data_IF_146486992834
#
_entry.id   IF_146486992834
#
_cell.length_a   1.000
_cell.length_b   1.000
_cell.length_c   1.000
_cell.angle_alpha   90.00
_cell.angle_beta   90.00
_cell.angle_gamma   90.00
#
_symmetry.space_group_name_H-M   'P 1'
#
loop_
_entity.id
_entity.type
_entity.pdbx_description
1 polymer ?
#
# COMPACT_ATOMS: atom_id res chain seq x y z
N UNK A 1 15.44 21.22 -5.93
CA UNK A 1 14.50 20.96 -5.11
C UNK A 1 14.66 19.67 -5.15
N UNK A 2 14.43 18.91 -3.29
CA UNK A 2 14.39 17.69 -2.83
C UNK A 2 12.73 16.86 -3.84
N UNK A 3 12.88 15.60 -3.87
CA UNK A 3 12.36 15.22 -4.80
C UNK A 3 11.16 14.68 -4.05
N UNK A 4 10.04 14.66 -4.51
CA UNK A 4 8.63 14.58 -3.49
C UNK A 4 8.70 13.01 -3.80
N UNK A 5 8.38 12.28 -2.80
CA UNK A 5 8.12 10.91 -2.44
C UNK A 5 6.84 10.76 -1.76
N UNK A 6 5.98 9.79 -2.72
CA UNK A 6 4.61 9.75 -2.10
C UNK A 6 4.55 8.30 -1.71
N UNK A 7 4.40 7.90 -0.69
CA UNK A 7 3.85 6.66 -0.17
C UNK A 7 2.15 6.81 -0.04
N UNK A 8 1.80 5.44 -0.63
CA UNK A 8 0.55 5.20 -1.20
C UNK A 8 0.13 3.84 -0.18
N UNK A 9 -0.89 3.73 0.17
CA UNK A 9 -2.01 2.36 0.27
C UNK A 9 -3.31 2.72 0.10
N UNK A 10 -4.28 1.74 -0.19
CA UNK A 10 -5.80 1.63 0.38
C UNK A 10 -6.48 0.54 0.90
N UNK A 11 -7.56 0.94 1.05
CA UNK A 11 -8.58 0.07 1.30
C UNK A 11 -9.57 0.15 0.11
N UNK A 12 -10.23 -1.30 0.15
CA UNK A 12 -11.53 -1.43 -0.91
C UNK A 12 -13.07 -1.75 0.19
N UNK A 13 -13.79 -1.37 -0.66
CA UNK A 13 -15.56 -1.84 -0.16
C UNK A 13 -15.50 -2.97 -0.21
N UNK A 14 -15.23 -3.90 -1.23
CA UNK A 14 -14.97 -5.44 -1.51
C UNK A 14 -14.48 -6.50 -1.82
N UNK A 15 -14.81 -7.12 -1.40
CA UNK A 15 -13.32 -8.33 -1.70
C UNK A 15 -13.43 -9.47 -3.15
N UNK A 16 -12.37 -9.60 -3.42
CA UNK A 16 -12.78 -10.77 -4.22
C UNK A 16 -13.15 -11.52 -4.54
N UNK A 17 -14.32 -11.91 -3.54
CA UNK A 17 -14.84 -12.88 -3.64
C UNK A 17 -16.13 -12.18 -3.97
N UNK A 18 -16.32 -11.49 -3.86
CA UNK A 18 -17.66 -9.98 -3.93
C UNK A 18 -17.82 -9.48 -5.55
N UNK A 19 -16.90 -9.44 -5.61
CA UNK A 19 -16.46 -8.86 -7.37
C UNK A 19 -16.43 -10.22 -8.02
N UNK A 20 -16.32 -11.34 -7.87
CA UNK A 20 -16.45 -12.54 -8.77
C UNK A 20 -14.42 -13.02 -8.90
N UNK A 21 -13.63 -12.43 -8.40
CA UNK A 21 -12.48 -12.82 -9.04
C UNK A 21 -11.50 -11.54 -8.41
N UNK A 22 -10.03 -11.96 -8.59
CA UNK A 22 -9.36 -11.70 -8.58
C UNK A 22 -8.60 -10.59 -10.22
N UNK A 23 -9.48 -11.16 -10.96
CA UNK A 23 -9.47 -10.39 -12.15
C UNK A 23 -10.04 -9.17 -12.30
N UNK A 24 -11.29 -8.68 -11.03
CA UNK A 24 -12.12 -7.93 -11.35
C UNK A 24 -11.82 -6.81 -10.52
N UNK A 25 -10.44 -6.41 -9.97
CA UNK A 25 -10.23 -5.66 -9.01
C UNK A 25 -10.52 -3.83 -8.92
N UNK A 26 -10.49 -3.58 -9.66
CA UNK A 26 -11.36 -2.04 -10.34
C UNK A 26 -12.63 -1.94 -10.36
N UNK A 27 -13.21 -2.96 -10.03
CA UNK A 27 -15.27 -2.67 -9.66
C UNK A 27 -15.12 -2.76 -8.03
N UNK A 28 -13.96 -3.43 -7.15
CA UNK A 28 -13.83 -3.46 -5.64
C UNK A 28 -14.27 -2.23 -4.84
N UNK A 29 -14.24 -0.90 -5.96
CA UNK A 29 -14.26 0.74 -4.91
C UNK A 29 -13.41 0.68 -3.65
N UNK A 30 -12.77 1.83 -3.63
CA UNK A 30 -11.91 2.17 -2.70
C UNK A 30 -12.85 2.92 -1.43
N UNK A 31 -12.73 2.21 -0.61
CA UNK A 31 -13.22 2.60 0.87
C UNK A 31 -12.57 3.93 1.28
N UNK A 32 -11.24 4.02 1.30
CA UNK A 32 -9.85 4.63 2.17
C UNK A 32 -8.59 4.71 1.42
N UNK A 33 -8.31 5.87 0.69
CA UNK A 33 -6.97 5.65 0.13
C UNK A 33 -5.79 6.83 1.45
N UNK A 34 -4.97 6.25 1.31
CA UNK A 34 -3.70 7.09 2.44
C UNK A 34 -2.77 7.44 1.69
N UNK A 35 -2.03 8.94 2.00
CA UNK A 35 -0.73 9.37 1.08
C UNK A 35 0.39 9.68 2.50
N UNK A 36 1.39 9.40 2.06
CA UNK A 36 2.53 10.47 3.06
C UNK A 36 3.66 11.15 2.44
N UNK A 37 3.23 12.00 2.39
CA UNK A 37 4.40 13.10 0.94
C UNK A 37 5.08 13.70 1.33
N UNK A 38 6.29 13.35 1.36
CA UNK A 38 7.97 14.09 2.03
C UNK A 38 8.34 15.33 1.39
N UNK A 39 7.23 15.87 0.63
CA UNK A 39 7.33 16.79 0.30
C UNK A 39 6.52 18.17 0.82
N UNK A 40 5.51 17.26 1.55
CA UNK A 40 4.31 18.54 2.59
C UNK A 40 4.78 17.94 4.26
N UNK A 41 5.75 16.64 4.16
CA UNK A 41 6.12 15.94 5.81
C UNK A 41 4.75 15.46 6.49
N UNK A 42 3.55 15.72 5.46
CA UNK A 42 2.20 15.17 6.25
C UNK A 42 1.64 13.87 5.70
N UNK A 43 0.77 13.26 5.96
CA UNK A 43 -0.02 12.37 5.80
C UNK A 43 -1.65 12.73 5.56
N UNK A 44 -1.73 12.35 4.07
CA UNK A 44 -3.60 12.92 3.53
C UNK A 44 -4.20 11.44 3.46
N UNK A 45 -5.76 11.51 4.02
CA UNK A 45 -6.40 10.57 3.77
C UNK A 45 -7.70 10.91 3.20
N UNK A 46 -7.88 9.92 1.96
CA UNK A 46 -9.04 10.63 0.60
C UNK A 46 -10.24 9.38 1.21
N UNK A 47 -11.53 9.83 1.17
CA UNK A 47 -12.38 8.75 0.86
C UNK A 47 -12.92 8.92 -0.52
N UNK A 48 -13.49 7.89 -0.88
CA UNK A 48 -14.45 7.56 -2.57
C UNK A 48 -14.22 8.59 -2.87
N UNK A 49 -15.28 9.75 -2.19
CA UNK A 49 -15.78 10.83 -3.48
C UNK A 49 -14.41 11.98 -3.70
N UNK A 50 -12.94 11.53 -3.08
CA UNK A 50 -11.76 12.30 -3.22
C UNK A 50 -10.72 11.70 -3.82
N UNK A 51 -11.00 10.20 -4.80
CA UNK A 51 -10.60 9.83 -5.56
C UNK A 51 -9.39 10.52 -6.18
N UNK A 52 -10.46 11.51 -7.24
CA UNK A 52 -9.21 12.49 -8.35
C UNK A 52 -8.22 12.99 -7.37
N UNK A 53 -8.52 13.20 -6.28
CA UNK A 53 -7.38 14.75 -5.62
C UNK A 53 -6.50 13.48 -5.02
N UNK A 54 -6.72 12.03 -4.78
CA UNK A 54 -5.49 11.27 -4.69
C UNK A 54 -4.49 10.86 -6.30
N UNK A 55 -5.54 10.79 -6.89
CA UNK A 55 -5.03 10.34 -8.37
C UNK A 55 -3.76 11.75 -8.90
N UNK A 56 -4.92 13.03 -8.71
CA UNK A 56 -3.99 13.83 -9.13
C UNK A 56 -2.60 13.86 -7.89
N UNK A 57 -2.51 13.68 -6.52
CA UNK A 57 -1.32 13.68 -5.62
C UNK A 57 -0.24 12.48 -6.27
N UNK A 58 -0.48 11.24 -6.44
CA UNK A 58 0.24 10.51 -7.15
C UNK A 58 1.11 10.78 -8.72
N UNK A 59 0.00 11.86 -9.52
CA UNK A 59 0.65 12.21 -10.75
C UNK A 59 1.52 13.11 -10.72
N UNK A 60 1.58 14.13 -9.20
CA UNK A 60 2.74 15.23 -9.39
C UNK A 60 3.73 14.75 -8.84
N UNK A 61 3.66 13.45 -8.17
CA UNK A 61 4.82 12.52 -7.03
C UNK A 61 6.37 12.61 -8.34
N UNK A 62 7.51 12.87 -7.85
CA UNK A 62 8.47 12.49 -8.14
C UNK A 62 8.62 10.74 -8.20
N UNK A 63 8.74 10.04 -7.08
CA UNK A 63 8.27 8.69 -6.73
C UNK A 63 6.78 8.44 -5.97
N UNK A 64 6.31 7.72 -6.85
CA UNK A 64 5.78 6.65 -5.82
C UNK A 64 6.05 5.51 -5.39
N UNK A 65 6.00 5.01 -3.64
CA UNK A 65 6.16 3.79 -2.98
C UNK A 65 5.34 3.18 -2.35
N UNK A 66 5.05 2.16 -2.42
CA UNK A 66 3.88 1.35 -1.95
C UNK A 66 4.77 0.01 -1.85
N UNK A 67 3.26 -1.24 -1.63
CA UNK A 67 3.45 -2.68 -1.56
C UNK A 67 2.50 -3.32 -2.20
N UNK A 68 2.55 -3.77 -3.76
CA UNK A 68 1.84 -4.53 -4.48
C UNK A 68 0.83 -3.60 -5.42
N UNK A 69 1.39 -1.82 -5.21
CA UNK A 69 0.41 -1.29 -6.40
C UNK A 69 0.42 -1.33 -6.74
N UNK A 70 1.16 -2.06 -8.04
CA UNK A 70 0.74 -2.07 -9.68
C UNK A 70 0.03 -2.91 -9.71
N UNK A 71 0.13 -4.02 -9.18
CA UNK A 71 -1.18 -5.23 -9.28
C UNK A 71 -2.69 -4.75 -8.75
N UNK A 72 -2.42 -4.33 -7.47
CA UNK A 72 -3.68 -4.26 -6.40
C UNK A 72 -4.46 -2.61 -6.51
N UNK A 73 -3.28 -1.85 -5.64
CA UNK A 73 -4.01 -0.20 -5.63
C UNK A 73 -4.21 0.28 -6.71
N UNK A 74 -3.09 -0.09 -7.99
CA UNK A 74 -3.96 0.99 -8.97
C UNK A 74 -4.96 0.40 -10.04
N UNK A 75 -5.28 -1.10 -9.78
CA UNK A 75 -5.80 -1.86 -10.29
C UNK A 75 -7.54 -1.53 -9.92
N UNK A 76 -7.10 -0.83 -8.56
CA UNK A 76 -8.78 -0.24 -7.73
C UNK A 76 -8.93 0.73 -8.41
N UNK A 77 -7.72 1.95 -8.20
CA UNK A 77 -8.00 2.82 -9.13
C UNK A 77 -8.48 3.23 -10.13
N UNK A 78 -7.92 2.24 -11.42
CA UNK A 78 -8.19 2.07 -12.84
C UNK A 78 -9.70 1.88 -12.87
N UNK A 79 -10.72 1.67 -11.58
CA UNK A 79 -12.15 1.98 -11.82
C UNK A 79 -12.78 3.17 -11.93
N UNK A 80 -12.26 3.87 -11.28
CA UNK A 80 -12.19 5.77 -11.35
C UNK A 80 -11.77 6.44 -12.29
N UNK A 81 -10.65 5.87 -13.17
CA UNK A 81 -9.84 6.71 -14.08
C UNK A 81 -9.54 6.03 -15.28
N UNK A 82 -9.82 6.98 -16.37
CA UNK A 82 -8.93 5.96 -17.80
C UNK A 82 -7.23 6.08 -18.05
N UNK A 83 -6.77 7.33 -16.82
CA UNK A 83 -5.32 7.31 -17.08
C UNK A 83 -4.64 6.23 -16.53
N UNK A 84 -3.29 5.67 -17.02
CA UNK A 84 -2.82 4.28 -16.47
C UNK A 84 -1.71 4.55 -15.42
N UNK A 85 -2.03 4.46 -14.57
CA UNK A 85 -1.43 4.47 -13.37
C UNK A 85 -0.28 3.86 -13.14
N UNK A 86 0.08 3.14 -14.61
CA UNK A 86 1.44 2.33 -14.16
C UNK A 86 2.71 3.03 -14.75
N UNK A 87 2.50 4.28 -15.38
CA UNK A 87 2.88 5.40 -16.09
C UNK A 87 3.97 6.15 -15.14
N UNK A 88 3.41 6.10 -13.76
CA UNK A 88 3.51 7.11 -12.95
C UNK A 88 5.24 6.13 -12.71
N UNK A 89 5.89 7.07 -11.85
CA UNK A 89 7.06 6.93 -11.61
C UNK A 89 7.17 5.78 -10.26
N UNK A 90 7.29 4.32 -10.25
CA UNK A 90 6.39 3.39 -9.26
C UNK A 90 7.82 2.71 -8.22
N UNK A 91 7.77 2.96 -7.42
CA UNK A 91 9.20 1.61 -6.96
C UNK A 91 7.25 0.69 -5.96
N UNK A 92 7.41 -0.26 -6.75
CA UNK A 92 6.57 -1.70 -5.71
C UNK A 92 7.25 -2.31 -5.16
N UNK A 93 7.48 -2.14 -3.79
CA UNK A 93 9.05 -3.24 -3.00
C UNK A 93 8.12 -4.72 -3.15
N UNK A 94 6.79 -4.81 -2.89
CA UNK A 94 6.45 -6.41 -3.24
C UNK A 94 7.29 -7.15 -5.01
N UNK A 95 7.37 -6.28 -5.79
CA UNK A 95 7.61 -6.34 -6.82
C UNK A 95 9.32 -6.57 -6.98
N UNK A 96 9.96 -5.72 -6.59
CA UNK A 96 11.30 -5.57 -6.67
C UNK A 96 11.73 -6.62 -5.39
N UNK A 97 11.28 -7.25 -4.29
CA UNK A 97 11.49 -8.37 -3.38
C UNK A 97 11.44 -9.79 -4.14
N UNK A 98 10.37 -9.79 -4.83
CA UNK A 98 9.61 -10.85 -4.96
C UNK A 98 10.73 -11.38 -6.73
N UNK A 99 11.11 -10.07 -7.25
CA UNK A 99 12.19 -10.56 -8.25
C UNK A 99 13.63 -10.81 -7.49
N UNK A 100 13.58 -10.58 -6.42
CA UNK A 100 15.22 -10.76 -5.94
C UNK A 100 14.85 -12.66 -5.11
N UNK A 101 13.96 -12.78 -4.63
CA UNK A 101 13.77 -13.83 -3.41
C UNK A 101 13.03 -14.86 -4.87
N UNK A 102 12.46 -14.74 -5.60
CA UNK A 102 11.58 -15.77 -6.41
C UNK A 102 10.45 -16.09 -5.77
N UNK A 103 9.97 -15.41 -4.80
CA UNK A 103 9.15 -15.93 -3.96
C UNK A 103 8.11 -14.16 -3.39
N UNK A 104 6.77 -14.50 -3.15
CA UNK A 104 5.78 -13.44 -2.70
C UNK A 104 6.38 -13.45 -1.15
N UNK A 105 6.86 -11.98 -0.35
CA UNK A 105 6.78 -11.59 1.14
C UNK A 105 5.80 -11.04 1.13
N UNK A 106 5.18 -10.84 2.80
CA UNK A 106 3.88 -9.78 3.20
C UNK A 106 5.02 -8.90 3.47
N UNK A 107 4.09 -7.50 3.76
CA UNK A 107 4.41 -6.48 4.47
C UNK A 107 4.39 -6.34 5.70
N UNK A 108 3.90 -7.33 6.88
CA UNK A 108 4.06 -8.19 8.01
C UNK A 108 5.37 -8.72 8.31
N UNK A 109 5.18 -9.18 7.22
CA UNK A 109 6.56 -10.41 7.76
C UNK A 109 7.80 -9.84 7.84
N UNK A 110 8.18 -8.81 7.13
CA UNK A 110 9.22 -7.68 6.32
C UNK A 110 9.31 -6.78 7.89
N UNK A 111 8.12 -5.98 8.37
CA UNK A 111 8.03 -5.28 9.49
C UNK A 111 8.22 -5.99 10.67
N UNK A 112 7.89 -7.12 11.03
CA UNK A 112 8.02 -7.69 12.24
C UNK A 112 9.62 -8.02 12.20
N UNK A 113 9.92 -8.90 10.99
CA UNK A 113 11.40 -9.44 11.34
C UNK A 113 12.06 -8.35 11.34
N UNK A 114 11.70 -6.67 10.94
CA UNK A 114 12.89 -5.70 10.67
C UNK A 114 12.99 -4.69 12.35
N UNK A 115 11.98 -4.77 12.30
CA UNK A 115 11.29 -3.83 13.54
C UNK A 115 10.66 -4.28 15.21
N UNK A 116 10.30 -5.73 15.13
CA UNK A 116 9.53 -6.09 15.98
C UNK A 116 8.01 -5.85 15.97
N UNK A 117 7.42 -5.59 15.30
CA UNK A 117 6.32 -4.96 14.93
C UNK A 117 5.07 -6.18 14.62
N UNK A 118 3.97 -5.94 15.40
CA UNK A 118 2.96 -6.78 15.16
C UNK A 118 1.92 -5.96 14.46
N UNK A 119 0.92 -7.16 13.16
CA UNK A 119 0.30 -7.09 13.15
C UNK A 119 -1.02 -6.02 13.57
N UNK A 120 -1.40 -5.14 13.17
CA UNK A 120 -2.55 -4.86 13.60
C UNK A 120 -4.27 -5.06 13.04
N UNK A 121 -4.33 -5.42 12.35
CA UNK A 121 -5.89 -6.32 11.58
C UNK A 121 -5.07 -7.01 10.02
N UNK A 122 -6.51 -7.08 9.37
CA UNK A 122 -6.47 -7.72 8.29
C UNK A 122 -6.96 -6.90 7.37
N UNK A 123 -7.02 -6.71 5.89
CA UNK A 123 -7.52 -6.18 5.02
C UNK A 123 -9.56 -6.67 4.58
N UNK A 124 -9.43 -7.65 5.29
CA UNK A 124 -10.94 -8.39 5.49
C UNK A 124 -11.27 -7.79 6.01
N UNK A 125 -10.74 -7.29 7.67
CA UNK A 125 -11.11 -6.66 8.50
C UNK A 125 -11.93 -5.09 8.33
N UNK A 126 -11.00 -4.68 7.28
CA UNK A 126 -11.05 -3.13 6.62
C UNK A 126 -12.47 -2.85 5.90
N UNK A 127 -12.45 -3.78 5.59
CA UNK A 127 -14.34 -4.66 4.49
C UNK A 127 -15.26 -4.56 5.22
N UNK A 128 -14.83 -5.33 6.60
CA UNK A 128 -16.20 -5.14 7.56
C UNK A 128 -16.39 -4.14 8.43
N UNK A 129 -15.10 -3.53 8.64
CA UNK A 129 -15.24 -1.61 9.00
C UNK A 129 -16.03 -0.85 8.03
N UNK A 130 -16.10 -1.19 6.90
CA UNK A 130 -16.68 -0.35 5.64
C UNK A 130 -17.97 -0.62 5.98
N UNK A 131 -18.44 -1.78 5.96
CA UNK A 131 -19.92 -2.09 5.90
C UNK A 131 -20.76 -1.47 7.77
N UNK A 132 -19.93 -1.67 8.64
CA UNK A 132 -20.26 -0.97 9.84
C UNK A 132 -20.21 0.60 9.71
N UNK A 133 -19.43 1.55 8.77
CA UNK A 133 -19.39 2.73 8.41
C UNK A 133 -18.55 3.38 9.38
N UNK A 134 -17.60 2.65 9.63
CA UNK A 134 -16.17 2.66 10.70
C UNK A 134 -15.20 3.34 9.79
N UNK A 135 -15.08 4.61 8.80
CA UNK A 135 -14.26 4.79 8.08
C UNK A 135 -12.97 5.65 8.96
N UNK A 136 -13.18 6.14 10.24
CA UNK A 136 -11.84 6.52 10.93
C UNK A 136 -11.29 5.15 11.00
N UNK A 137 -11.22 3.69 11.36
CA UNK A 137 -11.04 2.98 11.69
C UNK A 137 -10.28 1.81 10.60
N UNK A 138 -10.91 1.95 9.54
CA UNK A 138 -10.09 1.83 8.45
C UNK A 138 -9.02 2.66 8.04
N UNK A 139 -9.16 4.31 8.20
CA UNK A 139 -8.32 5.25 7.83
C UNK A 139 -6.78 4.79 8.53
N UNK A 140 -7.06 4.79 9.95
CA UNK A 140 -5.80 4.36 10.84
C UNK A 140 -5.27 2.98 10.78
N UNK A 141 -6.33 2.21 10.15
CA UNK A 141 -5.40 0.82 9.81
C UNK A 141 -4.27 1.49 8.68
N UNK A 142 -5.31 1.76 7.47
CA UNK A 142 -3.97 1.98 6.14
C UNK A 142 -3.58 3.37 6.34
N UNK A 143 -3.46 4.20 7.42
CA UNK A 143 -2.28 5.12 8.22
C UNK A 143 -1.47 4.44 8.63
N UNK A 144 -1.56 3.42 9.28
CA UNK A 144 -0.47 2.41 10.10
C UNK A 144 0.34 1.67 8.44
N UNK A 145 -0.41 0.71 7.82
CA UNK A 145 0.22 0.37 6.53
C UNK A 145 1.68 1.37 5.64
N UNK A 146 0.83 2.74 5.32
CA UNK A 146 1.50 3.46 4.79
C UNK A 146 2.93 4.17 5.26
N UNK A 147 2.61 4.35 6.99
CA UNK A 147 3.86 4.36 7.74
C UNK A 147 4.81 3.55 7.84
N UNK A 148 3.99 2.06 7.68
CA UNK A 148 5.01 0.77 8.31
C UNK A 148 5.72 0.58 6.74
N UNK A 149 5.25 0.99 5.73
CA UNK A 149 5.53 1.14 4.01
C UNK A 149 6.70 2.05 4.33
N UNK A 150 6.87 3.01 4.21
CA UNK A 150 7.78 4.29 4.84
C UNK A 150 8.88 3.61 5.38
N UNK A 151 8.26 3.10 6.68
CA UNK A 151 9.86 3.01 7.29
C UNK A 151 10.55 1.71 6.73
N UNK A 152 9.99 0.29 6.25
CA UNK A 152 10.62 -0.66 5.75
C UNK A 152 11.50 0.00 4.13
N UNK A 153 10.75 0.96 3.43
CA UNK A 153 11.81 1.77 2.50
C UNK A 153 12.40 2.45 3.00
N UNK A 154 12.50 3.07 3.74
CA UNK A 154 13.64 4.22 4.41
C UNK A 154 14.89 3.17 5.11
N UNK A 155 14.30 2.23 5.42
CA UNK A 155 15.37 0.89 6.34
C UNK A 155 16.07 0.19 5.23
N UNK A 156 15.44 -0.36 4.49
CA UNK A 156 16.35 -0.74 2.87
C UNK A 156 17.76 0.16 2.54
N UNK A 157 16.93 1.44 2.16
CA UNK A 157 17.46 2.43 1.78
C UNK A 157 18.97 2.72 2.02
N UNK A 158 18.63 2.93 3.95
CA UNK A 158 19.88 3.55 4.71
C UNK A 158 20.82 2.15 4.99
N UNK A 159 20.11 1.08 5.24
CA UNK A 159 21.23 0.07 6.21
C UNK A 159 21.53 -0.90 4.54
N UNK A 160 20.74 -1.04 3.49
CA UNK A 160 20.73 -2.36 1.91
C UNK A 160 20.39 -3.24 2.23
N UNK A 161 19.29 -3.23 3.49
CA UNK A 161 18.90 -4.92 3.82
C UNK A 161 17.73 -5.08 4.24
N UNK A 162 17.32 -5.81 4.46
CA UNK A 162 15.94 -6.15 4.96
C UNK A 162 15.74 -7.24 5.54
N UNK A 163 14.65 -7.48 6.75
CA UNK A 163 14.25 -8.76 7.42
C UNK A 163 13.48 -9.34 7.21
N UNK A 164 13.08 -10.53 7.01
CA UNK A 164 11.93 -11.50 6.61
C UNK A 164 11.72 -12.38 7.15
N UNK A 165 10.69 -13.53 7.94
CA UNK A 165 10.96 -14.85 8.10
C UNK A 165 9.83 -15.39 6.89
N UNK A 166 10.79 -16.59 7.27
CA UNK A 166 10.25 -17.74 6.17
C UNK A 166 8.96 -18.62 6.74
N UNK A 167 8.84 -19.11 5.54
CA UNK A 167 7.46 -19.79 6.14
C UNK A 167 8.13 -21.47 7.56
N UNK A 168 8.77 -21.17 7.76
CA UNK A 168 9.68 -22.37 8.96
C UNK A 168 9.68 -20.87 9.74
N UNK A 169 9.24 -19.86 10.12
CA UNK A 169 9.64 -18.78 10.83
C UNK A 169 11.30 -18.25 11.19
N UNK A 170 11.79 -18.70 10.39
CA UNK A 170 13.38 -18.30 10.43
C UNK A 170 13.78 -17.20 9.61
N UNK A 171 14.24 -15.99 10.65
CA UNK A 171 14.46 -14.68 10.56
C UNK A 171 16.17 -14.93 9.14
N UNK A 172 15.92 -14.49 7.94
CA UNK A 172 16.48 -14.54 6.55
C UNK A 172 16.79 -12.33 6.39
N UNK A 173 17.64 -12.47 5.41
CA UNK A 173 18.23 -11.02 5.12
C UNK A 173 17.74 -11.10 3.76
N UNK A 174 17.80 -10.02 3.19
CA UNK A 174 17.68 -9.59 1.88
C UNK A 174 17.94 -7.89 1.40
#
# INVERSE_FOLDING_TARGET
>A
MAKSIVYFDLETQKSADEVGGWDKISVMGMSVGVTYNTGTGAYRIYGEKQVDDLIKELQRADLVVGFNNLRFDYEVLHGYTAFDLRQLPTLDMLVELQNKLQHRLSLDSIATATFGVEKTAEGLQAIEWFRQGKLLDIAEYCCYDVKITKLVHEHGMNHRQLHYHNRFGKKLTV
#
